data_IF_762939532442
#
_entry.id   IF_762939532442
#
_cell.length_a   1.000
_cell.length_b   1.000
_cell.length_c   1.000
_cell.angle_alpha   90.00
_cell.angle_beta   90.00
_cell.angle_gamma   90.00
#
_symmetry.space_group_name_H-M   'P 1'
#
loop_
_entity.id
_entity.type
_entity.pdbx_description
1 polymer ?
#
# COMPACT_ATOMS: atom_id res chain seq x y z
N UNK A 1 -0.96 -3.26 -0.40
CA UNK A 1 -1.06 -4.15 0.58
C UNK A 1 -1.31 -5.32 0.27
N UNK A 2 -1.42 -6.75 1.16
CA UNK A 2 -2.71 -7.86 0.82
C UNK A 2 -3.31 -7.69 1.02
N UNK A 3 -3.78 -6.87 1.53
CA UNK A 3 -5.53 -6.63 1.86
C UNK A 3 -5.91 -5.40 1.16
N UNK A 4 -5.88 -4.69 0.65
CA UNK A 4 -6.14 -3.62 -0.34
C UNK A 4 -5.23 -2.30 -0.87
N UNK A 5 -5.46 -1.32 -1.28
CA UNK A 5 -5.04 -0.50 -1.83
C UNK A 5 -5.43 1.09 -0.85
N UNK A 6 -4.34 1.64 0.06
CA UNK A 6 -4.91 2.98 0.00
C UNK A 6 -4.08 3.86 -0.48
N UNK A 7 -5.27 4.74 -1.10
CA UNK A 7 -4.53 5.99 -1.97
C UNK A 7 -5.00 7.47 -1.09
N UNK A 8 -3.81 8.34 -1.07
CA UNK A 8 -4.21 9.40 -0.30
C UNK A 8 -4.61 10.76 -1.81
N UNK A 9 -5.08 11.30 -2.12
CA UNK A 9 -5.11 12.64 -2.68
C UNK A 9 -6.26 13.54 -2.94
N UNK A 10 -6.51 13.76 -1.58
CA UNK A 10 -7.37 15.12 -1.36
C UNK A 10 -8.09 14.81 -0.23
N UNK A 11 -8.11 13.45 0.21
CA UNK A 11 -8.48 12.76 1.26
C UNK A 11 -8.12 11.24 0.90
N UNK A 12 -8.69 10.44 1.91
CA UNK A 12 -7.98 9.13 1.87
C UNK A 12 -9.29 8.12 1.31
N UNK A 13 -8.59 7.20 0.48
CA UNK A 13 -9.40 6.01 0.48
C UNK A 13 -9.06 4.60 0.16
N UNK A 14 -10.02 4.01 1.00
CA UNK A 14 -9.29 2.92 0.78
C UNK A 14 -10.52 2.05 0.53
N UNK A 15 -9.45 1.05 -0.67
CA UNK A 15 -10.01 0.22 -1.78
C UNK A 15 -9.81 -1.44 -0.99
N UNK A 16 -10.74 -2.08 -1.11
CA UNK A 16 -10.64 -3.75 -0.14
C UNK A 16 -10.90 -4.83 -1.48
N UNK A 17 -10.47 -5.16 -2.27
CA UNK A 17 -10.92 -6.45 -2.73
C UNK A 17 -10.03 -7.72 -2.45
N UNK A 18 -11.03 -8.96 -3.05
CA UNK A 18 -10.36 -10.10 -2.47
C UNK A 18 -9.25 -10.16 -3.48
N UNK A 19 -8.11 -11.35 -3.04
CA UNK A 19 -6.63 -11.56 -3.34
C UNK A 19 -7.38 -12.49 -4.67
N UNK A 20 -6.80 -12.25 -5.66
CA UNK A 20 -6.46 -13.19 -6.96
C UNK A 20 -5.89 -15.03 -6.39
N UNK A 21 -6.67 -15.68 -6.21
CA UNK A 21 -5.95 -17.01 -6.06
C UNK A 21 -4.92 -17.18 -6.93
N UNK A 22 -4.68 -17.41 -8.39
CA UNK A 22 -4.04 -17.78 -8.93
C UNK A 22 -3.67 -16.37 -9.80
N UNK A 23 -2.74 -16.35 -10.97
CA UNK A 23 -2.32 -15.35 -11.67
C UNK A 23 -3.13 -15.75 -12.80
N UNK A 24 -4.04 -14.65 -13.45
CA UNK A 24 -4.56 -14.61 -14.64
C UNK A 24 -3.34 -15.65 -15.20
N UNK A 25 -3.77 -16.00 -16.63
CA UNK A 25 -2.89 -16.18 -18.30
C UNK A 25 -3.70 -16.06 -19.56
N UNK A 26 -3.66 -15.80 -20.35
CA UNK A 26 -3.86 -15.76 -21.71
C UNK A 26 -3.30 -16.60 -22.84
N UNK A 27 -3.87 -18.02 -23.35
CA UNK A 27 -3.47 -18.83 -24.10
C UNK A 27 -4.08 -19.05 -25.19
N UNK A 28 -5.03 -18.47 -25.37
CA UNK A 28 -6.02 -18.74 -26.31
C UNK A 28 -5.50 -18.69 -27.93
N UNK A 29 -4.50 -18.24 -28.45
CA UNK A 29 -3.91 -18.06 -29.48
C UNK A 29 -2.41 -19.03 -29.61
N UNK A 30 -2.03 -20.01 -28.72
CA UNK A 30 -1.12 -20.59 -28.99
C UNK A 30 -2.18 -21.91 -29.61
N UNK A 31 -1.27 -23.04 -30.12
CA UNK A 31 -2.01 -24.27 -30.50
C UNK A 31 -2.39 -24.84 -29.53
N UNK A 32 -3.11 -25.33 -29.70
CA UNK A 32 -4.15 -26.48 -28.56
C UNK A 32 -3.28 -27.56 -27.63
N UNK A 33 -2.54 -28.32 -27.92
CA UNK A 33 -1.58 -29.14 -27.58
C UNK A 33 -0.57 -28.19 -26.53
N UNK A 34 -0.61 -26.59 -26.71
CA UNK A 34 0.56 -26.21 -26.35
C UNK A 34 -0.31 -25.66 -25.10
N UNK A 35 -1.89 -25.32 -25.21
CA UNK A 35 -2.81 -24.70 -23.94
C UNK A 35 -2.74 -25.79 -23.12
N UNK A 36 -2.84 -27.17 -23.54
CA UNK A 36 -3.48 -28.50 -22.83
C UNK A 36 -2.17 -28.63 -21.87
N UNK A 37 -0.61 -28.53 -22.59
CA UNK A 37 0.67 -28.60 -21.56
C UNK A 37 0.84 -27.16 -20.69
N UNK A 38 0.48 -26.15 -21.04
CA UNK A 38 -0.04 -25.29 -19.50
C UNK A 38 -0.88 -25.19 -19.06
N UNK A 39 -1.99 -25.34 -18.71
CA UNK A 39 -3.10 -25.74 -18.49
C UNK A 39 -2.28 -26.96 -17.51
N UNK A 40 -1.88 -27.87 -17.87
CA UNK A 40 -1.59 -29.08 -16.49
C UNK A 40 -0.33 -28.40 -15.70
N UNK A 41 1.01 -27.88 -16.44
CA UNK A 41 1.72 -27.05 -15.25
C UNK A 41 1.23 -26.34 -14.31
N UNK A 42 0.33 -25.71 -15.14
CA UNK A 42 -0.39 -24.45 -14.09
C UNK A 42 -1.21 -24.74 -12.91
N UNK A 43 -2.00 -26.14 -12.89
CA UNK A 43 -2.74 -26.55 -12.03
C UNK A 43 -2.20 -27.61 -11.03
N UNK A 44 -0.48 -28.12 -11.51
CA UNK A 44 -0.07 -28.78 -10.92
C UNK A 44 0.64 -27.38 -9.71
N UNK A 45 0.62 -26.28 -10.24
CA UNK A 45 1.32 -24.90 -9.29
C UNK A 45 0.18 -24.29 -8.62
N UNK A 46 -0.74 -24.08 -9.48
CA UNK A 46 -2.33 -23.27 -8.42
C UNK A 46 -3.24 -24.86 -8.94
N UNK A 47 -2.94 -25.04 -7.73
CA UNK A 47 -4.50 -26.58 -7.67
C UNK A 47 -5.63 -26.02 -7.60
N UNK A 48 -6.68 -26.30 -7.92
CA UNK A 48 -8.18 -25.76 -7.95
C UNK A 48 -9.04 -25.77 -6.33
N UNK A 49 -8.85 -24.67 -5.94
CA UNK A 49 -9.15 -24.47 -4.29
C UNK A 49 -10.79 -24.32 -4.32
N UNK A 50 -11.65 -24.79 -3.61
CA UNK A 50 -12.96 -24.53 -3.76
C UNK A 50 -12.85 -23.21 -2.90
N UNK A 51 -13.81 -22.46 -3.26
CA UNK A 51 -14.44 -20.74 -3.08
C UNK A 51 -14.54 -20.49 -0.66
N UNK A 52 -13.34 -19.98 -0.67
CA UNK A 52 -14.04 -19.59 0.68
C UNK A 52 -14.69 -18.10 1.14
N UNK A 53 -15.05 -18.39 2.34
CA UNK A 53 -15.47 -17.01 2.88
C UNK A 53 -14.69 -15.19 2.38
N UNK A 54 -13.27 -15.58 2.35
CA UNK A 54 -12.18 -14.71 2.27
C UNK A 54 -12.59 -14.40 0.30
N UNK A 55 -12.32 -15.68 -0.30
CA UNK A 55 -12.58 -15.40 -1.64
C UNK A 55 -13.97 -14.54 -2.55
N UNK A 56 -15.09 -14.42 -1.75
CA UNK A 56 -16.48 -14.05 -2.07
C UNK A 56 -16.90 -12.63 -1.40
N UNK A 57 -15.63 -12.10 -0.48
CA UNK A 57 -16.08 -10.83 0.43
C UNK A 57 -16.03 -9.73 -0.81
N UNK A 58 -17.24 -8.86 -0.34
CA UNK A 58 -17.40 -7.73 -1.16
C UNK A 58 -16.10 -6.89 -1.65
N UNK A 59 -15.59 -6.62 -3.11
CA UNK A 59 -15.05 -5.27 -3.00
C UNK A 59 -15.98 -4.05 -2.83
N UNK A 60 -15.10 -3.25 -1.77
CA UNK A 60 -15.61 -2.29 -1.45
C UNK A 60 -14.59 -1.21 -1.10
N UNK A 61 -15.04 0.17 -1.19
CA UNK A 61 -14.27 1.26 -1.30
C UNK A 61 -14.89 2.22 -0.13
N UNK A 62 -13.92 2.48 0.47
CA UNK A 62 -14.35 3.38 1.80
C UNK A 62 -13.64 5.07 1.58
N UNK A 63 -13.93 5.69 1.87
CA UNK A 63 -13.77 7.58 1.38
C UNK A 63 -13.65 8.30 2.85
N UNK A 64 -13.17 8.99 3.50
CA UNK A 64 -12.49 9.85 4.29
C UNK A 64 -12.38 10.86 3.37
N UNK A 65 -13.39 12.08 3.51
CA UNK A 65 -12.94 13.02 2.70
C UNK A 65 -13.11 14.23 3.48
N UNK A 66 -12.32 15.42 3.54
CA UNK A 66 -12.38 16.85 4.07
C UNK A 66 -13.21 17.53 3.84
N UNK A 67 -13.81 18.15 4.10
CA UNK A 67 -14.84 19.44 4.21
C UNK A 67 -14.36 19.80 2.51
N UNK A 68 -15.58 20.26 1.74
CA UNK A 68 -15.47 20.99 0.51
C UNK A 68 -14.95 22.31 0.80
N UNK A 69 -13.88 22.36 -0.49
CA UNK A 69 -13.55 24.04 -0.77
C UNK A 69 -11.99 23.50 0.82
N UNK A 70 -11.52 22.58 1.32
CA UNK A 70 -10.61 22.16 1.87
C UNK A 70 -8.93 22.24 1.09
N UNK A 71 -8.23 23.03 1.81
CA UNK A 71 -6.96 23.14 1.29
C UNK A 71 -5.40 23.10 2.26
N UNK A 72 -5.32 21.91 2.53
CA UNK A 72 -3.94 21.22 2.97
C UNK A 72 -2.81 22.12 2.38
N UNK A 73 -2.71 22.69 1.77
CA UNK A 73 -1.36 22.96 1.16
C UNK A 73 -1.83 25.20 2.39
N UNK A 74 -3.10 25.54 2.05
CA UNK A 74 -3.25 26.27 2.87
C UNK A 74 -2.81 26.54 4.32
N UNK A 75 -4.04 25.43 5.02
CA UNK A 75 -3.82 25.22 6.39
C UNK A 75 -2.21 24.38 6.94
N UNK A 76 -1.15 24.05 6.30
CA UNK A 76 -0.02 23.91 6.35
C UNK A 76 1.17 24.84 6.45
N UNK A 77 0.79 25.82 5.50
CA UNK A 77 1.47 27.02 5.52
C UNK A 77 1.08 27.86 6.70
N UNK A 78 -0.04 27.85 6.93
CA UNK A 78 -0.70 28.80 8.56
C UNK A 78 -0.24 27.83 9.36
N UNK A 79 -0.40 26.58 9.64
CA UNK A 79 0.21 25.83 10.86
C UNK A 79 1.51 26.54 11.13
N UNK A 80 2.48 26.48 9.59
CA UNK A 80 3.84 26.89 10.14
C UNK A 80 4.03 28.31 10.57
N UNK A 81 3.51 28.93 9.41
CA UNK A 81 3.31 30.50 10.01
C UNK A 81 3.34 30.86 11.86
N UNK A 82 2.51 30.36 12.02
CA UNK A 82 1.48 30.54 13.52
C UNK A 82 2.47 29.88 14.67
N UNK A 83 3.12 28.96 14.35
CA UNK A 83 4.24 27.93 15.06
C UNK A 83 5.27 29.60 15.39
N UNK A 84 6.08 29.57 14.09
CA UNK A 84 6.79 30.88 14.10
C UNK A 84 6.62 32.16 15.22
N UNK A 85 5.26 32.40 15.04
CA UNK A 85 4.80 34.08 15.39
C UNK A 85 4.70 33.62 16.75
N UNK A 86 4.21 32.28 17.28
CA UNK A 86 3.16 31.91 18.48
C UNK A 86 4.79 31.45 19.41
N UNK A 87 5.72 30.65 18.89
CA UNK A 87 6.63 30.14 19.28
C UNK A 87 6.03 28.24 20.14
N UNK A 88 4.56 28.22 19.45
CA UNK A 88 4.15 26.87 20.10
C UNK A 88 4.69 26.10 18.61
N UNK A 89 4.91 24.89 19.59
CA UNK A 89 5.52 23.94 18.47
C UNK A 89 4.66 23.12 17.59
N UNK A 90 4.93 23.03 16.54
CA UNK A 90 4.50 22.21 15.21
C UNK A 90 3.97 20.50 15.66
N UNK A 91 2.79 19.80 14.46
CA UNK A 91 2.51 18.94 14.92
C UNK A 91 3.52 18.43 14.54
N UNK A 92 4.40 18.11 13.23
CA UNK A 92 5.11 17.59 12.74
C UNK A 92 7.11 18.42 12.53
N UNK A 93 7.14 17.67 14.17
CA UNK A 93 9.16 17.99 14.42
C UNK A 93 9.82 17.23 13.69
N UNK A 94 10.94 17.60 14.19
CA UNK A 94 11.77 16.83 13.49
C UNK A 94 11.94 15.76 13.84
N UNK A 95 11.35 14.91 15.01
CA UNK A 95 11.45 13.44 15.52
C UNK A 95 10.40 13.01 14.86
N UNK A 96 9.32 13.69 14.83
CA UNK A 96 8.42 13.04 13.15
C UNK A 96 9.02 13.26 12.02
N UNK A 97 9.72 13.98 11.78
CA UNK A 97 10.07 13.72 10.08
C UNK A 97 11.11 12.61 10.42
N UNK A 98 12.10 12.50 11.11
CA UNK A 98 13.13 11.14 11.34
C UNK A 98 12.56 9.44 11.23
N UNK A 99 11.46 9.44 12.04
CA UNK A 99 10.45 8.38 11.92
C UNK A 99 9.94 8.55 10.84
N UNK A 100 9.87 9.15 9.83
CA UNK A 100 9.05 9.23 8.36
C UNK A 100 10.35 8.53 7.12
N UNK A 101 11.40 8.94 7.42
CA UNK A 101 12.52 8.86 6.77
C UNK A 101 13.36 7.87 6.84
N UNK A 102 13.13 7.24 8.08
CA UNK A 102 13.82 5.76 8.07
C UNK A 102 13.30 5.07 7.55
N UNK A 103 12.02 4.82 6.94
CA UNK A 103 11.26 3.42 6.64
C UNK A 103 11.39 3.83 5.20
N UNK A 104 11.17 5.32 4.55
CA UNK A 104 11.39 5.59 3.56
C UNK A 104 12.78 4.94 2.90
N UNK A 105 13.75 5.72 3.80
CA UNK A 105 15.19 5.02 2.83
C UNK A 105 15.15 3.56 3.17
N UNK A 106 14.89 2.49 4.37
CA UNK A 106 14.79 1.14 3.84
C UNK A 106 13.91 0.73 3.32
N UNK A 107 12.82 1.42 2.59
CA UNK A 107 12.39 0.75 1.40
C UNK A 107 12.96 0.65 0.37
N UNK A 108 14.26 1.32 -0.03
CA UNK A 108 15.02 1.54 -0.93
C UNK A 108 16.08 0.25 -0.92
N UNK A 109 16.42 -0.06 0.28
CA UNK A 109 17.22 -0.48 1.06
C UNK A 109 17.35 -2.03 0.95
N UNK A 110 15.70 -2.66 1.16
CA UNK A 110 14.96 -3.86 1.25
C UNK A 110 14.56 -4.10 -0.30
N UNK A 111 14.26 -3.22 -1.23
CA UNK A 111 14.36 -3.38 -2.62
C UNK A 111 16.15 -4.30 -2.94
N UNK A 112 17.27 -3.37 -2.93
CA UNK A 112 18.14 -3.57 -3.70
C UNK A 112 18.98 -4.93 -2.21
N UNK A 113 18.67 -5.58 -1.45
CA UNK A 113 18.85 -6.39 -0.53
C UNK A 113 18.10 -7.51 -0.97
N UNK A 114 17.16 -7.53 -1.44
CA UNK A 114 15.79 -8.95 -1.62
C UNK A 114 15.47 -9.31 0.44
N UNK A 115 15.42 -8.36 1.07
CA UNK A 115 15.30 -8.93 2.33
C UNK A 115 14.66 -7.89 2.94
N UNK A 116 13.60 -8.26 4.33
CA UNK A 116 12.61 -7.28 4.88
C UNK A 116 13.81 -6.45 5.76
N UNK A 117 13.65 -5.22 5.92
CA UNK A 117 14.39 -4.34 6.91
C UNK A 117 13.58 -3.77 7.66
N UNK A 118 13.93 -4.30 9.01
CA UNK A 118 12.93 -3.81 10.10
C UNK A 118 13.19 -2.43 10.70
N UNK A 119 12.12 -1.96 11.17
CA UNK A 119 12.53 -0.35 11.75
C UNK A 119 12.00 -0.41 13.35
N UNK A 120 12.79 0.18 14.24
CA UNK A 120 11.92 0.38 15.33
C UNK A 120 11.86 1.94 15.42
N UNK A 121 10.35 2.28 15.61
CA UNK A 121 10.20 3.71 15.38
C UNK A 121 10.42 4.52 16.76
N UNK A 122 10.49 3.91 17.94
CA UNK A 122 10.89 4.72 19.31
C UNK A 122 12.90 4.69 19.22
N UNK A 123 13.53 3.91 18.83
CA UNK A 123 14.84 3.89 18.91
C UNK A 123 15.65 4.66 17.46
N UNK A 124 14.43 4.66 16.68
CA UNK A 124 14.58 5.21 15.62
C UNK A 124 16.36 4.42 14.75
N UNK A 125 16.21 3.53 14.89
CA UNK A 125 17.19 2.31 14.51
C UNK A 125 16.77 1.27 13.73
N UNK A 126 17.66 0.66 12.72
CA UNK A 126 17.39 -0.67 11.87
C UNK A 126 17.32 -2.03 12.56
N UNK A 127 16.88 -2.56 12.80
CA UNK A 127 16.74 -3.70 13.73
C UNK A 127 16.03 -5.43 12.48
#
# INVERSE_FOLDING_TARGET
GSEGIMKIDGGVTLDKQPREPEPGYTIETFAKATQEKFMEEYRKKYPVETPNADSIRPISEEKFLPPRGYSDHLDHHRNFITSVRTRKPVVEDPVFGFRAAGPALLSNLSYFEHRVCNWDPETMTLS
#
